data_IF_587343374146
#
_entry.id   IF_587343374146
#
_cell.length_a   1.000
_cell.length_b   1.000
_cell.length_c   1.000
_cell.angle_alpha   90.00
_cell.angle_beta   90.00
_cell.angle_gamma   90.00
#
_symmetry.space_group_name_H-M   'P 1'
#
loop_
_entity.id
_entity.type
_entity.pdbx_description
1 polymer ?
#
# COMPACT_ATOMS: atom_id res chain seq x y z
N UNK A 1 4.58 -3.19 -20.92
CA UNK A 1 4.20 -2.03 -21.57
C UNK A 1 3.36 -0.83 -20.70
N UNK A 2 3.13 -1.41 -19.19
CA UNK A 2 2.21 -0.83 -18.54
C UNK A 2 3.12 -0.38 -17.12
N UNK A 3 3.98 -0.43 -16.45
CA UNK A 3 5.12 0.44 -15.67
C UNK A 3 5.83 1.27 -16.41
N UNK A 4 5.42 1.78 -17.55
CA UNK A 4 5.92 3.02 -18.31
C UNK A 4 4.72 3.67 -18.43
N UNK A 5 3.37 3.17 -18.58
CA UNK A 5 2.19 4.37 -18.18
C UNK A 5 1.52 4.81 -16.81
N UNK A 6 2.47 3.88 -15.90
CA UNK A 6 1.93 4.29 -14.74
C UNK A 6 2.92 5.18 -14.67
N UNK A 7 4.13 5.22 -14.79
CA UNK A 7 5.72 5.82 -15.20
C UNK A 7 5.19 7.81 -15.69
N UNK A 8 4.65 7.15 -17.17
CA UNK A 8 3.99 8.44 -17.66
C UNK A 8 2.88 9.16 -16.59
N UNK A 9 2.03 8.55 -16.25
CA UNK A 9 0.93 9.49 -15.15
C UNK A 9 1.56 10.42 -13.92
N UNK A 10 2.56 9.42 -13.08
CA UNK A 10 3.30 9.73 -12.12
C UNK A 10 4.04 11.03 -12.51
N UNK A 11 4.77 11.18 -13.90
CA UNK A 11 5.88 12.17 -14.57
C UNK A 11 4.63 13.03 -14.68
N UNK A 12 3.73 13.02 -15.07
CA UNK A 12 2.53 14.03 -15.53
C UNK A 12 2.39 14.42 -14.04
N UNK A 13 1.80 14.03 -13.24
CA UNK A 13 1.52 14.80 -12.01
C UNK A 13 2.82 15.46 -11.21
N UNK A 14 3.94 15.17 -11.35
CA UNK A 14 5.16 15.56 -10.46
C UNK A 14 5.69 16.80 -11.56
N UNK A 15 5.61 16.72 -12.96
CA UNK A 15 5.39 18.01 -13.64
C UNK A 15 4.10 19.21 -13.38
N UNK A 16 3.01 18.96 -13.09
CA UNK A 16 1.81 20.03 -12.61
C UNK A 16 1.50 20.39 -11.32
N UNK A 17 2.93 19.77 -10.71
CA UNK A 17 3.14 20.39 -9.71
C UNK A 17 4.70 20.23 -8.60
N UNK A 18 4.97 21.08 -9.53
CA UNK A 18 6.83 21.57 -9.46
C UNK A 18 6.99 21.90 -7.60
N UNK A 19 5.98 22.46 -7.13
CA UNK A 19 6.16 22.82 -5.91
C UNK A 19 5.95 22.27 -5.06
N UNK A 20 5.46 21.07 -4.64
CA UNK A 20 4.46 20.11 -3.70
C UNK A 20 5.16 18.56 -4.28
N UNK A 21 5.07 17.95 -2.83
CA UNK A 21 5.24 16.46 -3.14
C UNK A 21 3.73 15.26 -3.68
N UNK A 22 3.99 14.73 -4.44
CA UNK A 22 3.51 13.58 -4.91
C UNK A 22 2.90 12.47 -4.08
N UNK A 23 2.00 11.86 -3.45
CA UNK A 23 1.81 10.74 -2.57
C UNK A 23 0.82 9.61 -3.65
N UNK A 24 1.24 8.82 -3.79
CA UNK A 24 0.89 7.70 -4.60
C UNK A 24 0.26 6.40 -3.62
N UNK A 25 -0.74 6.09 -3.69
CA UNK A 25 -1.36 4.65 -2.97
C UNK A 25 -1.27 3.36 -4.03
N UNK A 26 -0.40 2.05 -3.60
CA UNK A 26 -0.45 0.95 -4.24
C UNK A 26 -1.02 -0.04 -3.12
N UNK A 27 -2.50 -0.10 -3.28
CA UNK A 27 -3.48 -1.33 -2.59
C UNK A 27 -3.70 -2.77 -3.77
N UNK A 28 -3.94 -3.22 -2.93
CA UNK A 28 -4.72 -4.64 -3.81
C UNK A 28 -4.36 -5.76 -2.90
N UNK A 29 -4.42 -7.08 -3.18
CA UNK A 29 -4.55 -8.54 -2.75
C UNK A 29 -2.99 -8.78 -2.15
N UNK A 30 -2.72 -9.43 -1.23
CA UNK A 30 -1.92 -10.08 -0.90
C UNK A 30 -1.36 -11.38 -2.57
N UNK A 31 0.10 -11.24 -2.04
CA UNK A 31 0.78 -12.00 -3.65
C UNK A 31 0.30 -11.50 -4.68
N UNK A 32 0.22 -10.14 -4.98
CA UNK A 32 -0.78 -9.24 -6.57
C UNK A 32 0.99 -8.82 -7.10
N UNK A 33 1.92 -8.14 -6.18
CA UNK A 33 3.21 -7.44 -6.45
C UNK A 33 2.88 -6.31 -6.43
N UNK A 34 2.61 -5.72 -5.48
CA UNK A 34 2.66 -4.56 -4.46
C UNK A 34 4.17 -3.69 -4.64
N UNK A 35 4.61 -4.66 -3.41
CA UNK A 35 6.20 -4.19 -3.45
C UNK A 35 6.98 -4.38 -4.25
N UNK A 36 6.92 -5.37 -5.45
CA UNK A 36 7.68 -5.21 -6.61
C UNK A 36 7.07 -4.49 -7.57
N UNK A 37 6.22 -3.71 -7.66
CA UNK A 37 5.53 -2.30 -8.40
C UNK A 37 6.63 -1.25 -7.79
N UNK A 38 6.43 -1.42 -6.33
CA UNK A 38 6.82 -0.09 -5.58
C UNK A 38 7.92 0.29 -5.85
N UNK A 39 8.79 -1.06 -5.85
CA UNK A 39 10.67 -0.78 -6.39
C UNK A 39 11.17 -0.75 -7.59
N UNK A 40 10.24 -1.28 -8.41
CA UNK A 40 10.40 -0.82 -10.10
C UNK A 40 9.74 0.81 -10.10
N UNK A 41 9.24 1.06 -9.06
CA UNK A 41 8.62 2.59 -9.55
C UNK A 41 9.85 3.47 -8.90
N UNK A 42 10.03 2.91 -7.65
CA UNK A 42 11.69 3.64 -6.89
C UNK A 42 12.82 3.49 -7.95
N UNK A 43 13.03 2.84 -8.60
CA UNK A 43 14.33 2.31 -9.77
C UNK A 43 14.06 3.44 -10.75
N UNK A 44 12.66 3.64 -11.43
CA UNK A 44 12.29 4.57 -12.57
C UNK A 44 12.22 5.93 -11.87
N UNK A 45 12.23 6.64 -10.40
CA UNK A 45 11.79 8.05 -10.00
C UNK A 45 13.12 7.69 -8.48
N UNK A 46 14.08 8.04 -9.19
CA UNK A 46 15.46 8.17 -8.23
C UNK A 46 15.20 9.43 -6.88
N UNK A 47 15.36 8.99 -5.53
CA UNK A 47 15.19 9.65 -4.54
C UNK A 47 13.26 9.71 -4.33
N UNK A 48 12.61 9.46 -4.81
CA UNK A 48 11.06 8.64 -4.05
C UNK A 48 11.11 7.97 -2.69
N UNK A 49 10.16 8.11 -1.87
CA UNK A 49 10.36 7.31 -0.90
C UNK A 49 9.11 6.22 -0.86
N UNK A 50 9.18 4.95 -0.40
CA UNK A 50 8.72 3.91 -0.32
C UNK A 50 8.57 3.91 0.74
N UNK A 51 7.16 3.72 1.31
CA UNK A 51 6.73 3.27 3.05
C UNK A 51 5.52 2.57 2.93
N UNK A 52 5.92 1.25 3.48
CA UNK A 52 5.20 0.04 3.70
C UNK A 52 4.33 -0.28 4.81
N UNK A 53 2.84 -0.04 4.62
CA UNK A 53 1.49 -0.16 5.34
C UNK A 53 1.79 -1.58 6.07
N UNK A 54 2.71 -2.57 6.17
CA UNK A 54 3.35 -3.30 7.20
C UNK A 54 3.93 -3.09 7.93
N UNK A 55 4.41 -1.64 8.30
CA UNK A 55 5.27 -1.02 8.88
C UNK A 55 4.33 -0.52 10.08
N UNK A 56 3.24 -0.70 10.01
CA UNK A 56 2.05 0.05 11.12
C UNK A 56 1.35 -1.27 11.32
N UNK A 57 1.81 -2.34 11.62
CA UNK A 57 0.59 -2.99 12.29
C UNK A 57 0.54 -2.70 13.69
N UNK A 58 -0.38 -2.57 14.64
CA UNK A 58 -0.62 -2.11 16.15
C UNK A 58 -0.08 -3.76 16.88
N UNK A 59 0.77 -3.35 17.79
CA UNK A 59 1.26 -4.32 18.50
C UNK A 59 0.05 -5.45 19.23
N UNK A 60 0.21 -6.72 19.34
CA UNK A 60 -0.87 -8.17 19.82
C UNK A 60 -1.63 -7.24 20.98
N UNK A 61 -0.92 -6.47 21.88
CA UNK A 61 -1.63 -6.24 23.20
C UNK A 61 -2.70 -5.35 23.00
N UNK A 62 -2.48 -4.51 21.67
CA UNK A 62 -3.03 -3.12 21.57
C UNK A 62 -4.73 -3.50 20.46
N UNK A 63 -4.49 -4.44 19.90
CA UNK A 63 -6.00 -5.20 18.98
C UNK A 63 -7.04 -5.72 19.70
N UNK A 64 -7.90 -4.96 19.51
CA UNK A 64 -9.11 -5.16 19.79
C UNK A 64 -9.63 -6.76 19.59
N UNK A 65 -10.44 -7.22 21.07
CA UNK A 65 -11.14 -8.46 20.84
C UNK A 65 -12.05 -9.23 19.31
N UNK A 66 -11.35 -9.74 18.81
CA UNK A 66 -12.18 -10.29 17.28
C UNK A 66 -12.01 -9.83 16.15
N UNK A 67 -10.77 -8.58 15.88
CA UNK A 67 -9.86 -7.63 15.08
C UNK A 67 -10.10 -8.90 13.84
N UNK A 68 -9.85 -10.21 14.34
CA UNK A 68 -9.98 -11.21 13.03
C UNK A 68 -10.91 -11.24 11.69
N UNK A 69 -12.03 -10.46 12.38
CA UNK A 69 -13.73 -10.68 11.50
C UNK A 69 -13.36 -8.96 11.04
N UNK A 70 -12.86 -7.65 11.88
CA UNK A 70 -12.99 -6.47 11.43
C UNK A 70 -11.90 -5.91 10.77
N UNK A 71 -12.02 -5.81 9.23
CA UNK A 71 -10.92 -5.02 7.98
C UNK A 71 -10.34 -3.77 8.77
N UNK A 72 -8.99 -3.66 8.54
CA UNK A 72 -7.84 -3.19 9.69
C UNK A 72 -7.87 -3.06 10.64
N UNK A 73 -8.91 -3.82 11.55
CA UNK A 73 -8.46 -3.14 12.97
C UNK A 73 -7.47 -4.61 13.49
N UNK A 74 -6.37 -4.25 13.01
CA UNK A 74 -4.89 -4.42 13.06
C UNK A 74 -4.11 -3.67 12.99
N UNK A 75 -4.28 -2.37 12.24
CA UNK A 75 -3.02 -1.49 11.22
C UNK A 75 -3.55 -0.42 12.36
N UNK A 76 -2.35 0.78 12.73
CA UNK A 76 -2.59 2.15 12.79
C UNK A 76 -2.29 2.84 11.97
N UNK A 77 -3.63 3.03 11.56
CA UNK A 77 -4.11 4.73 10.17
C UNK A 77 -3.59 5.55 10.81
N UNK A 78 -3.70 5.90 12.01
CA UNK A 78 -3.67 7.19 12.72
C UNK A 78 -2.24 7.62 12.60
N UNK A 79 -1.20 6.48 13.35
CA UNK A 79 -0.10 6.78 13.30
C UNK A 79 0.72 7.03 12.07
N UNK A 80 -0.03 6.10 10.53
CA UNK A 80 0.67 6.19 9.50
C UNK A 80 0.51 7.40 9.02
N UNK A 81 -0.81 7.89 9.48
CA UNK A 81 -1.24 9.39 9.01
C UNK A 81 -0.34 10.75 9.61
N UNK A 82 0.15 10.50 10.57
CA UNK A 82 0.47 11.25 11.30
C UNK A 82 1.79 11.68 11.34
N UNK A 83 2.23 10.23 11.34
CA UNK A 83 4.10 9.92 10.99
C UNK A 83 4.64 10.49 9.69
N UNK A 84 3.84 9.93 8.84
CA UNK A 84 4.37 10.61 7.02
C UNK A 84 3.38 10.73 6.60
N UNK A 85 2.27 10.44 6.08
CA UNK A 85 1.41 11.21 5.36
C UNK A 85 1.15 12.82 4.98
N UNK A 86 0.84 13.25 6.42
CA UNK A 86 0.70 14.38 6.89
C UNK A 86 1.89 15.11 6.65
N UNK A 87 2.91 15.22 6.86
CA UNK A 87 4.76 16.02 6.97
C UNK A 87 4.88 15.36 5.45
N UNK A 88 4.80 14.10 4.99
CA UNK A 88 4.81 14.24 3.70
C UNK A 88 4.08 14.74 2.38
N UNK A 89 2.83 15.40 2.69
CA UNK A 89 2.29 16.15 1.67
C UNK A 89 2.83 17.49 1.67
N UNK A 90 2.97 17.86 3.02
CA UNK A 90 3.74 18.95 3.85
C UNK A 90 5.45 19.76 2.81
N UNK A 91 5.65 18.32 2.10
CA UNK A 91 7.29 18.98 1.80
C UNK A 91 8.30 18.35 3.06
N UNK A 92 8.03 18.26 4.41
CA UNK A 92 8.74 18.55 5.13
C UNK A 92 9.27 16.70 6.01
N UNK A 93 10.79 16.98 6.53
CA UNK A 93 11.42 16.09 7.09
C UNK A 93 10.16 15.44 7.70
N UNK A 94 10.34 14.08 7.90
CA UNK A 94 9.27 13.43 9.16
C UNK A 94 10.24 11.91 9.71
N UNK A 95 10.05 11.40 10.53
CA UNK A 95 10.75 10.23 11.00
C UNK A 95 9.39 9.31 11.74
N UNK A 96 9.83 7.46 10.80
CA UNK A 96 8.60 6.62 11.67
C UNK A 96 9.37 5.62 12.19
N UNK A 97 8.55 4.77 13.19
CA UNK A 97 9.03 3.83 13.67
C UNK A 97 8.21 2.65 13.55
N UNK A 98 9.34 1.35 12.49
CA UNK A 98 8.21 0.45 12.06
C UNK A 98 8.01 -0.75 13.08
N UNK A 99 6.63 -1.12 12.98
CA UNK A 99 6.85 -2.21 13.93
C UNK A 99 6.38 -3.79 12.91
N UNK A 100 7.67 -4.49 13.34
CA UNK A 100 8.05 -5.47 13.25
C UNK A 100 7.13 -6.56 13.86
N UNK A 101 6.28 -7.33 12.71
CA UNK A 101 5.51 -8.51 13.56
C UNK A 101 6.58 -9.93 13.85
N UNK A 102 7.64 -9.76 13.04
CA UNK A 102 9.02 -10.83 13.30
C UNK A 102 9.41 -11.01 14.71
N UNK A 103 9.64 -9.59 15.34
CA UNK A 103 10.26 -9.07 16.03
C UNK A 103 9.16 -9.23 17.52
N UNK A 104 8.15 -8.97 17.21
CA UNK A 104 6.90 -8.68 18.26
C UNK A 104 7.37 -7.43 18.83
N UNK A 105 8.22 -6.36 18.05
CA UNK A 105 8.46 -5.36 18.59
C UNK A 105 8.60 -3.81 17.87
N UNK A 106 8.70 -2.85 18.24
CA UNK A 106 9.10 -1.46 17.19
C UNK A 106 10.75 -1.59 16.88
N UNK A 107 11.17 -1.33 15.80
CA UNK A 107 12.36 -0.77 15.64
C UNK A 107 13.19 0.29 15.57
N UNK A 108 14.45 0.38 15.77
CA UNK A 108 14.59 1.67 15.83
C UNK A 108 14.10 2.63 14.80
N UNK A 109 13.84 3.90 15.02
CA UNK A 109 13.78 5.00 14.10
C UNK A 109 14.18 5.28 12.57
N UNK A 110 13.68 5.64 11.75
CA UNK A 110 13.85 5.91 10.02
C UNK A 110 13.26 7.33 10.01
N UNK A 111 14.35 8.04 9.76
CA UNK A 111 14.55 9.32 9.32
C UNK A 111 14.20 9.53 8.21
N UNK A 112 13.67 10.60 7.73
CA UNK A 112 13.28 10.81 5.94
C UNK A 112 13.35 12.16 5.74
N UNK A 113 14.12 12.40 4.60
CA UNK A 113 14.16 13.99 3.98
C UNK A 113 13.12 13.56 3.20
N UNK A 114 12.80 14.98 2.74
CA UNK A 114 11.51 15.60 1.66
C UNK A 114 11.96 14.52 0.32
N UNK A 115 10.49 14.01 0.58
CA UNK A 115 10.99 13.67 -1.55
C UNK A 115 9.73 14.11 -2.34
N UNK A 116 10.44 14.17 -3.51
CA UNK A 116 9.25 14.52 -4.61
C UNK A 116 7.85 13.49 -4.74
N UNK A 117 8.27 12.06 -4.94
CA UNK A 117 7.33 11.63 -5.10
C UNK A 117 7.33 10.68 -3.63
N UNK A 118 6.66 9.95 -2.92
CA UNK A 118 5.98 9.15 -1.74
C UNK A 118 5.17 8.13 -2.15
N UNK A 119 5.83 6.90 -2.21
CA UNK A 119 4.84 5.54 -3.09
C UNK A 119 4.12 4.88 -1.75
N UNK A 120 3.43 4.62 -1.22
CA UNK A 120 2.79 4.50 0.08
C UNK A 120 2.19 2.65 -0.46
N UNK A 121 3.01 2.07 0.00
CA UNK A 121 2.12 0.39 -0.80
C UNK A 121 1.83 -0.22 0.23
N UNK A 122 1.00 -1.68 0.21
CA UNK A 122 0.39 -2.47 1.25
C UNK A 122 -0.82 -2.37 1.49
N UNK A 123 -1.41 -3.64 2.18
CA UNK A 123 -2.75 -3.91 1.96
C UNK A 123 -3.16 -2.76 2.77
N UNK A 124 -4.82 -2.08 2.83
CA UNK A 124 -5.24 -0.98 3.58
C UNK A 124 -4.60 0.51 3.00
N UNK A 125 -3.45 0.50 2.34
CA UNK A 125 -3.04 1.96 1.26
C UNK A 125 -4.78 2.85 1.12
N UNK A 126 -5.47 2.04 0.58
CA UNK A 126 -6.59 3.14 -0.25
C UNK A 126 -7.33 3.16 0.96
N UNK A 127 -7.34 2.66 2.18
CA UNK A 127 -8.98 3.10 2.74
C UNK A 127 -9.03 4.69 3.54
N UNK A 128 -10.37 4.24 3.22
CA UNK A 128 -10.83 6.23 3.14
C UNK A 128 -10.56 6.82 4.65
N UNK A 129 -9.90 6.01 5.31
CA UNK A 129 -8.71 7.32 6.42
C UNK A 129 -7.97 8.12 6.02
N UNK A 130 -7.61 7.29 4.48
CA UNK A 130 -5.76 8.02 3.66
C UNK A 130 -6.39 8.51 2.89
N UNK A 131 -7.30 8.04 2.49
CA UNK A 131 -7.26 8.43 0.73
C UNK A 131 -7.72 9.84 0.38
N UNK A 132 -7.62 10.88 0.75
CA UNK A 132 -7.88 12.53 1.35
C UNK A 132 -5.98 12.75 0.73
N UNK A 133 -5.54 11.82 1.21
CA UNK A 133 -3.95 11.94 0.93
C UNK A 133 -2.91 11.97 -0.29
N UNK A 134 -3.82 10.68 -0.73
CA UNK A 134 -3.16 10.66 -2.52
C UNK A 134 -3.35 11.41 -3.33
N UNK A 135 -2.60 11.61 -4.20
CA UNK A 135 -2.74 12.28 -5.84
C UNK A 135 -3.12 11.70 -6.63
N UNK A 136 -2.81 10.20 -6.42
CA UNK A 136 -2.90 8.69 -7.05
C UNK A 136 -3.51 7.42 -6.64
N UNK A 137 -4.46 6.96 -6.36
CA UNK A 137 -4.66 5.78 -6.17
C UNK A 137 -4.65 4.52 -7.30
N UNK A 138 -3.69 3.33 -6.79
CA UNK A 138 -3.54 2.38 -8.03
C UNK A 138 -3.81 0.94 -7.16
N UNK A 139 -4.81 0.23 -7.63
CA UNK A 139 -5.40 -1.26 -6.90
C UNK A 139 -4.46 -2.25 -7.97
N UNK A 140 -3.60 -3.14 -7.31
CA UNK A 140 -2.65 -3.78 -8.05
C UNK A 140 -3.36 -5.16 -7.75
N UNK A 141 -3.77 -5.69 -8.72
CA UNK A 141 -4.58 -7.26 -9.06
C UNK A 141 -3.84 -8.13 -9.73
N UNK A 142 -3.83 -9.28 -9.56
CA UNK A 142 -3.54 -10.44 -10.64
C UNK A 142 -4.89 -11.59 -10.23
N UNK A 143 -4.59 -12.78 -10.83
CA UNK A 143 -5.72 -14.06 -11.30
C UNK A 143 -5.45 -14.68 -9.64
N UNK A 144 -6.42 -15.16 -9.29
CA UNK A 144 -6.62 -15.76 -8.02
C UNK A 144 -5.22 -17.31 -8.28
N UNK A 145 -5.14 -17.67 -9.34
CA UNK A 145 -4.79 -19.09 -9.38
C UNK A 145 -2.96 -18.79 -9.88
N UNK A 146 -2.77 -17.27 -10.29
CA UNK A 146 -1.58 -16.73 -9.39
C UNK A 146 -1.42 -16.22 -8.45
N UNK A 147 -2.08 -15.45 -7.47
CA UNK A 147 -2.14 -15.17 -6.44
C UNK A 147 -1.95 -16.60 -5.40
N UNK A 148 -2.49 -17.77 -5.22
CA UNK A 148 -2.35 -19.25 -5.15
C UNK A 148 -1.29 -18.90 -5.10
N UNK A 149 -0.10 -19.34 -5.85
CA UNK A 149 0.82 -19.96 -6.36
C UNK A 149 2.28 -19.15 -5.89
N UNK A 150 1.73 -17.77 -5.82
CA UNK A 150 2.65 -17.02 -4.94
C UNK A 150 3.34 -16.98 -3.59
N UNK A 151 1.56 -17.22 -2.90
CA UNK A 151 1.05 -16.98 -1.89
C UNK A 151 1.95 -18.65 -1.40
N UNK A 152 1.69 -19.49 -1.73
CA UNK A 152 2.41 -20.95 -1.48
C UNK A 152 3.83 -20.68 -1.58
N UNK A 153 4.47 -20.30 -2.68
CA UNK A 153 5.79 -19.91 -2.98
C UNK A 153 6.38 -19.14 -1.39
N UNK A 154 5.63 -18.29 -0.89
CA UNK A 154 6.21 -17.16 -0.12
C UNK A 154 6.06 -18.00 1.38
N UNK A 155 4.81 -18.39 1.76
CA UNK A 155 4.47 -18.65 3.19
C UNK A 155 4.65 -20.27 3.37
N UNK A 156 4.81 -21.26 2.24
CA UNK A 156 5.33 -22.89 2.21
C UNK A 156 4.30 -23.22 3.14
N UNK A 157 4.56 -24.06 4.35
CA UNK A 157 4.13 -25.10 5.41
C UNK A 157 2.75 -23.91 5.89
N UNK A 158 2.70 -22.78 5.70
CA UNK A 158 1.82 -21.71 6.43
C UNK A 158 0.99 -21.44 5.43
N UNK A 159 0.73 -21.41 4.49
CA UNK A 159 -0.05 -20.74 3.37
C UNK A 159 -1.25 -21.50 3.49
N UNK A 160 -1.94 -22.44 4.32
CA UNK A 160 -3.72 -22.85 4.83
C UNK A 160 -4.07 -21.84 5.83
N UNK A 161 -3.02 -21.66 6.78
CA UNK A 161 -3.38 -20.98 8.03
C UNK A 161 -3.27 -19.88 7.69
N UNK A 162 -2.16 -18.63 6.83
CA UNK A 162 -2.68 -17.80 6.07
C UNK A 162 -3.72 -17.00 5.20
N UNK A 163 -4.21 -18.18 4.28
CA UNK A 163 -5.21 -18.15 3.40
C UNK A 163 -6.32 -18.05 4.12
N UNK A 164 -6.67 -18.40 5.07
CA UNK A 164 -7.66 -18.59 5.99
C UNK A 164 -8.13 -17.84 6.74
N UNK A 165 -7.10 -17.18 7.62
CA UNK A 165 -7.03 -15.62 8.13
C UNK A 165 -7.22 -14.47 7.23
N UNK A 166 -6.23 -14.16 5.95
CA UNK A 166 -5.99 -13.31 5.75
C UNK A 166 -6.70 -12.48 4.58
N UNK A 167 -7.04 -13.67 3.53
CA UNK A 167 -7.45 -13.28 2.49
C UNK A 167 -9.14 -12.74 2.96
N UNK A 168 -9.63 -13.50 3.64
CA UNK A 168 -11.49 -12.92 4.07
C UNK A 168 -11.40 -11.83 4.75
N UNK A 169 -10.08 -11.00 5.32
CA UNK A 169 -9.69 -9.83 5.62
C UNK A 169 -9.59 -8.45 4.68
N UNK A 170 -9.01 -8.92 3.68
CA UNK A 170 -8.54 -7.83 2.73
C UNK A 170 -9.87 -8.22 1.88
N UNK A 171 -10.28 -9.03 1.58
CA UNK A 171 -11.47 -9.07 0.45
C UNK A 171 -13.19 -8.46 1.13
N UNK A 172 -13.07 -8.60 2.30
CA UNK A 172 -13.92 -7.89 3.35
C UNK A 172 -13.73 -6.17 3.41
N UNK A 173 -12.58 -6.13 3.53
CA UNK A 173 -12.43 -4.55 3.44
C UNK A 173 -12.35 -3.87 1.88
N UNK A 174 -11.91 -5.01 0.86
CA UNK A 174 -12.62 -4.63 -0.84
C UNK A 174 -13.53 -4.28 -0.91
N UNK A 175 -14.50 -5.23 -0.25
CA UNK A 175 -15.98 -4.78 -0.45
C UNK A 175 -16.71 -4.02 0.52
N UNK A 176 -16.25 -3.63 1.32
CA UNK A 176 -16.72 -2.64 2.64
C UNK A 176 -16.68 -1.55 2.15
N UNK A 177 -15.30 -1.36 1.86
CA UNK A 177 -15.11 0.53 0.92
C UNK A 177 -15.04 0.79 -0.32
N UNK A 178 -15.49 -0.45 -1.35
CA UNK A 178 -15.30 -0.64 -3.06
C UNK A 178 -13.80 -0.12 -3.13
N UNK A 179 -12.61 -0.51 -2.45
CA UNK A 179 -11.54 -0.27 -2.81
C UNK A 179 -10.94 -0.25 -4.74
N UNK A 180 -11.61 -1.64 -5.19
CA UNK A 180 -10.83 -1.53 -6.45
C UNK A 180 -11.91 -0.77 -7.36
N UNK A 181 -12.77 -0.37 -7.16
CA UNK A 181 -13.88 0.46 -8.32
C UNK A 181 -13.93 2.18 -7.94
N UNK A 182 -12.61 2.48 -6.63
CA UNK A 182 -12.67 4.08 -6.07
C UNK A 182 -11.32 4.27 -6.26
N UNK A 183 -10.57 2.77 -7.01
CA UNK A 183 -9.11 3.23 -7.56
C UNK A 183 -9.20 4.32 -8.85
N UNK A 184 -8.05 5.32 -8.65
CA UNK A 184 -7.89 5.72 -10.08
C UNK A 184 -7.57 4.84 -11.32
N UNK A 185 -7.06 4.15 -11.00
CA UNK A 185 -6.40 2.75 -12.13
C UNK A 185 -6.44 1.48 -11.36
N UNK A 186 -6.58 0.66 -11.96
CA UNK A 186 -6.31 -0.97 -12.27
C UNK A 186 -5.25 -1.47 -12.68
N UNK A 187 -3.77 -2.08 -11.92
CA UNK A 187 -3.01 -3.03 -12.64
C UNK A 187 -3.20 -4.03 -12.64
N UNK A 188 -3.32 -5.14 -13.54
CA UNK A 188 -2.59 -6.64 -13.32
C UNK A 188 -1.23 -6.24 -14.05
N UNK A 189 -0.40 -6.92 -13.28
CA UNK A 189 0.55 -7.11 -13.88
C UNK A 189 1.26 -8.07 -15.06
N UNK A 190 0.32 -9.20 -14.96
CA UNK A 190 -0.24 -10.36 -16.25
C UNK A 190 -1.19 -9.63 -17.68
N UNK A 191 -2.38 -8.95 -17.19
CA UNK A 191 -3.04 -8.67 -18.48
C UNK A 191 -3.06 -6.92 -19.02
N UNK A 192 -2.19 -6.09 -17.84
CA UNK A 192 -2.34 -4.77 -17.89
C UNK A 192 -2.94 -3.83 -17.30
N UNK A 193 -3.23 -2.73 -17.35
CA UNK A 193 -3.42 -1.73 -16.85
C UNK A 193 -5.34 -1.92 -17.46
N UNK A 194 -6.05 -1.33 -16.40
CA UNK A 194 -7.55 -1.14 -16.75
C UNK A 194 -7.60 0.48 -16.07
N UNK A 195 -8.33 1.47 -17.19
CA UNK A 195 -8.63 2.48 -16.30
C UNK A 195 -10.25 1.86 -15.27
N UNK A 196 -9.98 2.70 -13.85
CA UNK A 196 -11.16 2.44 -13.32
C UNK A 196 -12.51 3.22 -13.69
N UNK A 197 -13.66 2.28 -13.82
CA UNK A 197 -15.04 3.55 -14.50
C UNK A 197 -15.26 4.10 -13.08
N UNK A 198 -15.07 5.29 -13.37
CA UNK A 198 -15.50 5.86 -12.64
C UNK A 198 -17.12 6.38 -12.52
N UNK A 199 -17.68 5.57 -11.46
CA UNK A 199 -19.19 6.08 -11.64
C UNK A 199 -19.77 7.57 -10.88
#
# INVERSE_FOLDING_TARGET
MELILLCSHIATLLAASPTRPILIALDGRCGSGKTTLAAQLAERFPGSRTIHTDDYYLPPAQRVPGWETLPCANMDLKRLRAEVLNPARAGQPFSYIAYSCREGAYLPPVSCQPARLVIVEGSYSHHPALADCYDLRVFVTCSKAEQTLRLQAREGARYPAFAQRWIPLEEGYFAKYSIEESADLILDPEKGMIEATKS
#
